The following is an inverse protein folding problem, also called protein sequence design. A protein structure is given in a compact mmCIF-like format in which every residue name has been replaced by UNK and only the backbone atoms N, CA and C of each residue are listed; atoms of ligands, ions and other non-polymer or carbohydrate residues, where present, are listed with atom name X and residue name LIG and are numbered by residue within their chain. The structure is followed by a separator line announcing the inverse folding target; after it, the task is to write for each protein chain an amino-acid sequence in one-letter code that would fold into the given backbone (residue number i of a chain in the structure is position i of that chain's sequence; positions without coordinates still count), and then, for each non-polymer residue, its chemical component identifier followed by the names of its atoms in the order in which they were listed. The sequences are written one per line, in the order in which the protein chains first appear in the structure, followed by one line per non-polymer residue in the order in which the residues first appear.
data_IF_384672197114
#
_entry.id   IF_384672197114
#
_cell.length_a   1.000
_cell.length_b   1.000
_cell.length_c   1.000
_cell.angle_alpha   90.00
_cell.angle_beta   90.00
_cell.angle_gamma   90.00
#
_symmetry.space_group_name_H-M   'P 1'
#
loop_
_entity.id
_entity.type
_entity.pdbx_description
1 polymer ?
#
# COMPACT_ATOMS: atom_id res chain seq x y z
N UNK A 1 6.45 -16.22 0.91
CA UNK A 1 5.90 -15.05 1.12
C UNK A 1 4.23 -14.80 1.69
N UNK A 2 4.19 -13.93 2.51
CA UNK A 2 2.37 -13.91 2.63
C UNK A 2 2.17 -12.30 2.53
N UNK A 3 0.86 -11.81 1.68
CA UNK A 3 0.81 -10.66 1.74
C UNK A 3 -0.82 -10.67 2.22
N UNK A 4 -1.42 -9.72 2.91
CA UNK A 4 -2.41 -9.33 3.37
C UNK A 4 -2.97 -8.10 3.70
N UNK A 5 -4.13 -7.89 3.45
CA UNK A 5 -4.88 -6.45 3.62
C UNK A 5 -5.65 -6.12 4.68
N UNK A 6 -5.07 -5.82 5.79
CA UNK A 6 -5.99 -5.54 7.01
C UNK A 6 -7.09 -4.59 6.52
N UNK A 7 -6.91 -3.35 6.34
CA UNK A 7 -7.64 -2.62 5.98
C UNK A 7 -6.80 -1.49 4.86
N UNK A 8 -7.83 -1.49 3.74
CA UNK A 8 -7.09 -0.13 2.76
C UNK A 8 -8.44 0.30 2.18
N UNK A 9 -7.58 1.76 1.96
CA UNK A 9 -8.82 2.58 1.60
C UNK A 9 -8.75 3.87 1.63
N UNK A 10 -8.75 5.00 1.42
CA UNK A 10 -8.57 6.30 1.78
C UNK A 10 -8.94 6.97 3.42
N UNK A 11 -9.91 6.37 3.86
CA UNK A 11 -10.01 6.27 5.61
C UNK A 11 -9.19 5.36 6.41
N UNK A 12 -8.17 4.79 5.59
CA UNK A 12 -6.92 3.89 6.72
C UNK A 12 -6.54 2.72 5.90
N UNK A 13 -5.94 2.75 5.95
CA UNK A 13 -4.49 1.69 5.40
C UNK A 13 -3.98 0.89 6.46
N UNK A 14 -3.45 -0.48 6.33
CA UNK A 14 -3.07 -1.27 7.17
C UNK A 14 -2.61 -2.22 6.54
N UNK A 15 -1.64 -3.07 6.09
CA UNK A 15 -0.92 -3.91 5.29
C UNK A 15 -0.02 -4.84 5.59
N UNK A 16 -0.52 -6.40 6.12
CA UNK A 16 0.83 -7.25 6.52
C UNK A 16 1.30 -7.84 5.22
N UNK A 17 3.11 -7.86 5.23
CA UNK A 17 3.62 -8.53 4.89
C UNK A 17 4.85 -9.60 6.04
N UNK A 18 4.61 -10.64 5.29
CA UNK A 18 5.31 -11.67 6.38
C UNK A 18 6.24 -12.86 5.25
N UNK A 19 6.99 -13.49 6.16
CA UNK A 19 7.50 -14.61 5.73
C UNK A 19 6.91 -15.62 7.31
N UNK A 20 7.79 -17.08 6.94
CA UNK A 20 7.17 -17.96 8.69
C UNK A 20 8.23 -17.28 9.46
N UNK A 21 9.14 -16.41 9.59
CA UNK A 21 9.76 -15.79 11.04
C UNK A 21 9.53 -14.49 11.16
N UNK A 22 9.11 -13.48 9.93
CA UNK A 22 9.30 -12.37 9.90
C UNK A 22 7.75 -11.23 9.41
N UNK A 23 7.66 -10.81 10.47
CA UNK A 23 6.35 -10.17 10.30
C UNK A 23 6.18 -8.59 10.50
N UNK A 24 6.09 -8.20 9.06
CA UNK A 24 6.06 -6.56 8.98
C UNK A 24 4.37 -5.98 8.83
N UNK A 25 4.31 -4.70 9.51
CA UNK A 25 2.87 -4.44 8.83
C UNK A 25 4.01 -2.72 8.07
N UNK A 26 2.66 -2.26 6.69
CA UNK A 26 3.24 -1.43 6.00
C UNK A 26 1.81 -0.59 5.83
N UNK A 27 2.03 0.66 6.95
CA UNK A 27 1.19 1.62 7.34
C UNK A 27 0.23 1.09 8.43
N UNK A 28 -0.18 2.11 9.06
CA UNK A 28 -0.91 1.89 10.48
C UNK A 28 -1.85 2.97 10.47
N UNK A 29 -3.03 2.94 9.61
CA UNK A 29 -3.74 4.22 9.03
C UNK A 29 -5.35 3.83 10.25
N UNK A 30 -5.05 2.79 10.49
CA UNK A 30 -6.53 2.46 11.22
C UNK A 30 -6.64 2.40 12.54
N UNK A 31 -7.22 2.05 13.85
CA UNK A 31 -7.85 1.91 15.27
C UNK A 31 -6.44 0.58 15.61
N UNK A 32 -5.71 0.66 16.36
CA UNK A 32 -5.32 -0.21 17.29
C UNK A 32 -5.85 -1.51 17.26
N UNK A 33 -7.20 -1.04 17.77
CA UNK A 33 -8.21 -2.32 17.77
C UNK A 33 -8.58 -3.14 16.53
N UNK A 34 -8.77 -2.41 16.00
CA UNK A 34 -8.87 -3.28 14.46
C UNK A 34 -7.51 -4.09 13.70
N UNK A 35 -6.31 -3.39 14.04
CA UNK A 35 -5.18 -3.93 14.03
C UNK A 35 -4.60 -5.16 14.46
N UNK A 36 -5.20 -5.02 15.74
CA UNK A 36 -5.22 -6.30 16.89
C UNK A 36 -6.20 -7.57 16.23
N UNK A 37 -7.48 -6.94 15.87
CA UNK A 37 -8.48 -8.47 15.34
C UNK A 37 -8.01 -8.23 14.12
N UNK A 38 -7.13 -7.95 12.75
CA UNK A 38 -6.76 -8.28 12.08
C UNK A 38 -5.46 -9.03 12.03
N UNK A 39 -4.70 -8.94 12.50
CA UNK A 39 -3.71 -9.56 13.11
C UNK A 39 -3.86 -11.02 13.94
N UNK A 40 -4.97 -10.98 14.75
CA UNK A 40 -5.73 -12.05 15.30
C UNK A 40 -6.13 -12.94 14.66
N UNK A 41 -6.86 -12.55 13.23
CA UNK A 41 -7.53 -13.79 11.74
C UNK A 41 -5.98 -14.01 11.47
N UNK A 42 -4.68 -13.20 11.64
CA UNK A 42 -3.16 -13.82 11.00
C UNK A 42 -2.60 -14.32 12.03
N UNK A 43 -3.37 -15.04 13.09
CA UNK A 43 -2.35 -15.86 14.20
C UNK A 43 -1.60 -14.98 14.40
N UNK A 44 -1.35 -13.88 14.01
CA UNK A 44 0.49 -13.06 14.64
C UNK A 44 -0.26 -12.29 16.11
N UNK A 45 0.64 -12.34 17.11
CA UNK A 45 0.28 -11.00 17.94
C UNK A 45 0.97 -9.60 17.90
N UNK A 46 0.80 -8.91 18.45
CA UNK A 46 1.24 -6.99 18.34
C UNK A 46 2.99 -7.06 17.88
N UNK A 47 2.83 -7.83 19.92
CA UNK A 47 4.09 -8.40 20.20
C UNK A 47 5.61 -9.28 19.03
N UNK A 48 4.52 -9.93 18.32
CA UNK A 48 5.71 -10.36 17.24
C UNK A 48 5.89 -9.91 15.82
N UNK A 49 5.23 -8.46 16.22
CA UNK A 49 5.68 -7.96 14.80
C UNK A 49 7.25 -7.09 15.09
N UNK A 50 7.84 -7.48 13.72
CA UNK A 50 9.45 -7.34 13.61
C UNK A 50 9.78 -5.56 13.04
N UNK A 51 8.74 -5.29 12.32
CA UNK A 51 8.88 -3.60 12.10
C UNK A 51 7.41 -3.26 11.69
N UNK A 52 7.44 -1.71 11.77
CA UNK A 52 6.18 -0.81 10.98
C UNK A 52 6.67 -0.01 10.13
N UNK A 53 6.78 -0.08 8.38
CA UNK A 53 7.16 0.66 7.40
C UNK A 53 6.12 1.46 7.21
N UNK A 54 6.68 3.11 7.15
CA UNK A 54 5.55 4.21 7.01
C UNK A 54 5.79 4.38 5.27
N UNK A 55 4.39 4.82 4.40
CA UNK A 55 4.89 4.65 3.38
C UNK A 55 5.22 6.42 3.03
N UNK A 56 4.38 6.91 3.68
CA UNK A 56 4.28 9.17 4.24
C UNK A 56 3.46 9.49 5.12
N UNK A 57 3.06 10.35 5.79
CA UNK A 57 2.51 10.66 6.99
C UNK A 57 1.43 11.38 6.85
N UNK A 58 0.38 10.70 5.91
CA UNK A 58 -0.92 11.39 5.75
C UNK A 58 -1.55 10.28 6.96
N UNK A 59 -2.72 10.81 7.54
CA UNK A 59 -3.96 10.44 8.66
C UNK A 59 -4.13 9.27 8.80
N UNK A 60 -4.87 8.56 7.07
CA UNK A 60 -5.25 7.35 6.73
C UNK A 60 -3.34 6.20 6.46
N UNK A 61 -2.82 6.85 7.26
CA UNK A 61 -1.77 5.65 7.03
C UNK A 61 -1.13 6.31 8.47
N UNK A 62 -0.73 6.96 9.32
CA UNK A 62 -0.49 6.94 10.55
C UNK A 62 -1.14 6.92 11.99
N UNK A 63 -2.47 7.12 11.81
CA UNK A 63 -3.17 7.62 12.80
C UNK A 63 -3.05 6.62 13.86
N UNK A 64 -3.21 5.47 13.76
CA UNK A 64 -3.16 4.29 14.83
C UNK A 64 -1.63 4.59 15.76
N UNK A 65 -0.46 4.77 15.02
CA UNK A 65 0.71 4.57 15.04
C UNK A 65 1.15 4.91 16.80
N UNK A 66 0.43 6.21 17.41
CA UNK A 66 0.46 6.33 19.06
C UNK A 66 -0.14 5.64 19.55
N UNK A 67 -0.84 5.48 19.67
CA UNK A 67 -1.94 4.10 20.70
C UNK A 67 -1.07 2.86 19.84
N UNK A 68 -0.86 2.14 18.98
CA UNK A 68 -0.23 0.64 18.91
C UNK A 68 1.49 1.06 19.24
N UNK A 69 2.24 2.20 19.07
CA UNK A 69 3.47 1.95 19.71
C UNK A 69 3.26 2.30 21.14
N UNK A 70 2.93 3.20 21.73
CA UNK A 70 3.11 3.17 23.24
C UNK A 70 2.87 1.49 23.45
N UNK A 71 1.82 0.38 23.29
CA UNK A 71 1.51 -0.49 23.16
C UNK A 71 2.53 -1.48 23.30
N UNK A 72 2.98 -1.49 21.88
CA UNK A 72 3.93 -2.85 21.58
C UNK A 72 5.54 -2.37 21.25
N UNK A 73 5.78 -1.19 21.46
CA UNK A 73 7.05 -0.62 21.02
C UNK A 73 8.14 -1.06 20.05
N UNK A 74 7.10 -1.37 18.78
CA UNK A 74 7.75 -1.65 17.37
C UNK A 74 8.43 -0.75 16.82
N UNK A 75 10.04 -0.71 16.15
CA UNK A 75 10.57 -0.52 15.37
C UNK A 75 9.67 0.55 14.29
N UNK A 76 10.06 1.51 14.11
CA UNK A 76 9.20 2.58 12.26
C UNK A 76 10.22 3.00 11.86
N UNK A 77 9.77 2.10 10.45
CA UNK A 77 10.86 2.79 9.26
C UNK A 77 9.79 3.56 8.27
N UNK A 78 10.92 5.08 8.20
CA UNK A 78 10.04 5.83 7.12
C UNK A 78 11.42 6.39 6.17
N UNK A 79 11.21 6.83 5.21
CA UNK A 79 12.03 8.08 4.72
C UNK A 79 12.09 9.36 5.83
N UNK A 80 13.51 10.50 5.78
CA UNK A 80 13.82 11.41 6.50
C UNK A 80 12.34 12.34 6.88
N UNK A 81 12.04 12.41 5.91
CA UNK A 81 11.14 13.10 5.28
C UNK A 81 9.18 12.80 5.97
N UNK A 82 9.06 11.51 5.63
CA UNK A 82 8.15 10.84 6.06
C UNK A 82 8.45 10.83 8.05
N UNK A 83 9.37 10.48 8.39
CA UNK A 83 9.69 10.65 9.97
C UNK A 83 9.93 11.84 10.63
N UNK A 84 9.91 12.83 9.86
CA UNK A 84 9.61 13.78 10.01
C UNK A 84 8.12 14.35 10.24
N UNK A 85 7.32 14.42 9.19
CA UNK A 85 6.30 14.03 9.09
C UNK A 85 5.37 13.66 10.53
N UNK A 86 5.77 13.33 10.79
CA UNK A 86 5.27 11.82 12.06
C UNK A 86 5.47 12.70 13.51
N UNK A 87 6.57 12.78 13.05
CA UNK A 87 7.17 13.51 14.41
C UNK A 87 6.20 15.21 14.32
N UNK A 88 5.74 15.67 13.41
CA UNK A 88 5.12 16.51 13.50
C UNK A 88 3.56 16.72 13.62
N UNK A 89 3.35 15.82 13.48
CA UNK A 89 1.37 14.99 13.32
C UNK A 89 1.15 15.22 14.80
N UNK A 90 0.94 16.15 15.29
CA UNK A 90 0.48 16.38 17.19
C UNK A 90 -0.62 15.32 17.69
N UNK A 91 -1.35 14.35 17.06
CA UNK A 91 -2.40 13.68 17.06
C UNK A 91 -2.18 12.19 17.59
N UNK A 92 -0.58 12.24 17.14
CA UNK A 92 -0.30 10.64 17.99
C UNK A 92 0.24 10.70 19.52
N UNK A 93 0.25 11.92 19.75
CA UNK A 93 0.52 11.80 20.79
C UNK A 93 1.93 11.51 21.57
N UNK A 94 2.24 11.69 22.92
CA UNK A 94 3.84 11.42 23.04
C UNK A 94 4.35 9.89 22.50
N UNK A 95 5.16 9.58 21.72
CA UNK A 95 5.76 8.41 21.34
C UNK A 95 6.97 7.91 21.94
N UNK A 96 7.23 6.79 22.19
CA UNK A 96 8.58 6.44 22.42
C UNK A 96 9.30 6.81 22.29
N UNK A 97 10.58 6.72 23.06
CA UNK A 97 11.88 7.30 22.59
C UNK A 97 12.79 5.90 21.70
N UNK A 98 13.26 6.21 20.62
CA UNK A 98 14.12 5.59 19.86
C UNK A 98 13.38 4.14 18.95
N UNK A 99 12.40 4.91 18.64
CA UNK A 99 11.69 3.75 17.22
C UNK A 99 11.57 4.08 16.42
N UNK A 100 12.07 5.23 16.10
CA UNK A 100 11.94 5.86 14.26
C UNK A 100 13.44 5.19 13.87
N UNK A 101 13.53 4.51 12.99
CA UNK A 101 14.44 4.03 11.94
C UNK A 101 14.65 4.88 10.29
N UNK A 102 15.48 5.65 10.20
CA UNK A 102 15.50 6.51 8.78
C UNK A 102 15.93 5.56 7.66
N UNK A 103 15.12 5.22 6.51
CA UNK A 103 15.85 4.48 5.54
C UNK A 103 15.60 5.19 4.02
N UNK A 104 16.24 5.08 3.31
CA UNK A 104 16.63 5.84 2.34
C UNK A 104 15.97 4.92 0.72
N UNK A 105 15.31 5.93 0.03
CA UNK A 105 14.50 5.09 -1.17
C UNK A 105 15.90 4.61 -2.09
N UNK A 106 15.43 3.76 -2.94
CA UNK A 106 16.78 2.65 -3.93
C UNK A 106 17.82 2.38 -2.97
N UNK A 107 17.63 2.13 -1.41
CA UNK A 107 19.04 1.57 -0.97
C UNK A 107 18.20 0.40 -0.25
N UNK A 108 18.09 -0.82 -0.30
CA UNK A 108 18.22 -2.01 0.10
C UNK A 108 18.66 -2.21 1.57
N UNK A 109 17.61 -2.68 2.62
CA UNK A 109 17.78 -3.33 3.65
C UNK A 109 17.23 -4.38 4.37
N UNK A 110 17.69 -5.05 5.12
CA UNK A 110 17.57 -6.37 5.68
C UNK A 110 16.33 -6.24 7.16
N UNK A 111 14.88 -6.76 7.16
CA UNK A 111 14.33 -6.91 8.42
C UNK A 111 13.90 -8.35 8.24
N UNK A 112 14.58 -8.80 9.55
CA UNK A 112 14.89 -10.14 9.85
C UNK A 112 15.50 -11.37 8.43
N UNK A 113 14.61 -11.92 7.95
CA UNK A 113 15.02 -12.71 6.54
C UNK A 113 14.23 -12.38 5.31
N UNK A 114 13.63 -10.81 5.79
CA UNK A 114 13.12 -10.14 4.17
C UNK A 114 13.86 -9.23 3.99
N UNK A 115 14.66 -9.25 2.88
CA UNK A 115 14.91 -7.58 1.49
C UNK A 115 13.88 -6.84 1.64
N UNK A 116 14.18 -5.70 2.16
CA UNK A 116 13.02 -4.42 2.04
C UNK A 116 13.98 -3.08 1.23
N UNK A 117 13.10 -3.07 -0.20
CA UNK A 117 13.68 -1.77 -0.86
C UNK A 117 12.46 -1.13 -1.31
N UNK A 118 12.63 -0.27 -0.76
CA UNK A 118 12.09 1.24 -0.57
C UNK A 118 12.23 1.87 -1.90
N UNK A 119 11.05 2.44 -2.59
CA UNK A 119 11.18 2.95 -3.93
C UNK A 119 10.05 4.56 -4.11
N UNK A 120 10.75 5.18 -4.45
CA UNK A 120 10.00 7.06 -4.62
C UNK A 120 8.78 6.95 -5.24
N UNK A 121 7.66 6.91 -4.70
CA UNK A 121 6.35 7.66 -5.57
C UNK A 121 5.99 8.66 -5.89
N UNK A 122 5.41 8.97 -6.31
CA UNK A 122 5.10 10.46 -6.84
C UNK A 122 3.25 10.82 -6.12
N UNK A 123 3.53 11.73 -4.75
CA UNK A 123 2.46 11.56 -3.84
C UNK A 123 3.00 13.31 -2.78
N UNK A 124 1.57 13.83 -2.74
CA UNK A 124 1.69 15.12 -2.13
C UNK A 124 1.94 14.88 -0.72
N UNK A 125 3.19 14.35 0.07
CA UNK A 125 3.51 14.07 1.14
C UNK A 125 5.00 14.47 0.86
N UNK A 126 5.79 14.19 2.01
CA UNK A 126 7.02 15.09 2.22
C UNK A 126 8.12 14.53 1.60
N UNK A 127 7.91 13.30 1.96
CA UNK A 127 8.80 11.93 1.02
C UNK A 127 8.88 10.57 1.04
N UNK A 128 7.32 10.45 0.22
CA UNK A 128 6.65 9.22 0.14
C UNK A 128 7.45 8.26 -0.83
N UNK A 129 7.40 6.90 -0.35
CA UNK A 129 7.61 5.94 -0.31
C UNK A 129 6.95 4.55 -0.82
N UNK A 130 6.77 3.50 -1.61
CA UNK A 130 6.78 2.38 -1.71
C UNK A 130 7.27 1.56 -1.36
N UNK A 131 7.15 0.03 -1.52
CA UNK A 131 7.80 -0.60 -0.53
C UNK A 131 8.28 -2.09 -1.62
N UNK A 132 9.20 -2.56 -2.25
CA UNK A 132 9.38 -4.04 -2.56
C UNK A 132 10.01 -4.90 -1.16
N UNK A 133 9.40 -5.85 -1.49
CA UNK A 133 9.88 -7.17 -0.20
C UNK A 133 10.22 -8.47 -1.47
N UNK A 134 11.57 -9.00 -1.03
CA UNK A 134 12.12 -10.24 -1.40
C UNK A 134 12.84 -10.87 -0.44
N UNK A 135 12.37 -12.26 -0.40
CA UNK A 135 12.33 -13.35 0.29
C UNK A 135 13.03 -14.66 -0.63
N UNK A 136 13.43 -15.59 -0.77
CA UNK A 136 13.80 -16.58 -1.43
C UNK A 136 13.61 -16.42 -2.68
N UNK A 137 14.12 -15.54 -3.75
CA UNK A 137 13.36 -15.15 -5.21
C UNK A 137 12.23 -14.92 -5.23
N UNK A 138 10.70 -14.80 -4.18
CA UNK A 138 9.76 -14.29 -4.27
C UNK A 138 9.99 -12.63 -3.46
N UNK A 139 8.86 -12.09 -4.47
CA UNK A 139 8.67 -10.55 -4.62
C UNK A 139 7.43 -10.21 -4.92
N UNK A 140 7.42 -9.51 -3.51
CA UNK A 140 5.77 -9.13 -3.17
C UNK A 140 6.09 -7.31 -3.34
N UNK A 141 5.04 -6.27 -3.66
CA UNK A 141 5.31 -5.33 -3.45
C UNK A 141 3.95 -4.41 -2.73
N UNK A 142 3.57 -2.84 -2.16
CA UNK A 142 2.58 -2.56 -1.76
C UNK A 142 2.95 -0.93 -2.69
N UNK A 143 2.07 -0.85 -3.08
CA UNK A 143 2.16 0.57 -3.89
C UNK A 143 0.86 1.25 -4.39
N UNK A 144 0.93 2.22 -3.12
CA UNK A 144 -0.41 3.03 -3.31
C UNK A 144 0.21 4.41 -3.21
N UNK A 145 -1.16 5.58 -3.35
CA UNK A 145 -0.57 6.91 -3.39
C UNK A 145 0.42 7.45 -4.54
N UNK A 146 0.19 6.64 -5.10
CA UNK A 146 0.61 6.76 -6.70
C UNK A 146 -0.11 8.04 -7.76
N UNK A 147 0.28 9.44 -7.70
CA UNK A 147 -0.49 10.78 -8.60
C UNK A 147 -0.17 10.08 -9.69
N UNK A 148 1.09 9.53 -10.08
CA UNK A 148 1.35 9.19 -11.44
C UNK A 148 2.66 7.57 -11.67
N UNK A 149 2.75 7.20 -12.44
CA UNK A 149 3.79 6.43 -12.98
C UNK A 149 4.64 6.79 -14.26
N UNK A 150 5.52 6.20 -14.06
CA UNK A 150 6.72 6.11 -15.39
C UNK A 150 7.59 5.03 -15.30
N UNK A 151 8.42 5.20 -15.98
CA UNK A 151 9.80 4.10 -15.93
C UNK A 151 10.51 3.00 -14.86
N UNK A 152 10.75 4.42 -13.95
CA UNK A 152 11.52 4.06 -12.42
C UNK A 152 10.31 2.91 -11.87
N UNK A 153 8.77 3.57 -11.55
CA UNK A 153 7.78 2.72 -11.21
C UNK A 153 7.75 1.50 -12.03
N UNK A 154 7.74 1.40 -12.86
CA UNK A 154 7.70 0.18 -13.58
C UNK A 154 8.75 -1.07 -13.28
N UNK A 155 9.79 -0.46 -13.39
CA UNK A 155 11.01 -1.34 -12.40
C UNK A 155 11.02 -1.81 -11.19
N UNK A 156 10.56 -0.98 -10.76
CA UNK A 156 10.32 -1.41 -9.34
C UNK A 156 9.38 -2.22 -8.95
N UNK A 157 8.63 -2.04 -9.86
CA UNK A 157 7.33 -3.20 -9.69
C UNK A 157 7.15 -4.46 -10.62
N UNK A 158 8.29 -4.59 -11.62
CA UNK A 158 8.58 -5.58 -12.09
C UNK A 158 9.28 -6.80 -11.93
N UNK A 159 8.73 -7.86 -12.14
CA UNK A 159 8.86 -9.62 -11.68
C UNK A 159 8.26 -9.96 -10.16
N UNK A 160 7.33 -9.11 -10.24
CA UNK A 160 6.61 -9.34 -8.35
C UNK A 160 5.53 -11.07 -8.59
N UNK A 161 5.58 -11.67 -7.67
CA UNK A 161 4.57 -12.99 -7.58
C UNK A 161 3.25 -11.87 -6.94
N UNK A 162 3.50 -10.81 -6.16
CA UNK A 162 2.24 -10.51 -5.67
C UNK A 162 1.93 -9.25 -5.58
N UNK A 163 1.17 -8.33 -6.10
CA UNK A 163 1.09 -7.11 -5.53
C UNK A 163 -0.27 -6.49 -5.34
N UNK A 164 0.06 -5.48 -3.95
CA UNK A 164 -0.87 -4.51 -3.68
C UNK A 164 -0.97 -3.25 -4.52
N UNK A 165 -1.73 -2.83 -5.20
CA UNK A 165 -1.62 -2.07 -6.25
C UNK A 165 -2.77 -0.97 -6.17
N UNK A 166 -2.44 0.33 -6.17
CA UNK A 166 -3.71 1.54 -6.21
C UNK A 166 -4.73 1.43 -7.00
N UNK A 167 -5.48 1.32 -6.97
CA UNK A 167 -7.16 1.76 -8.01
C UNK A 167 -7.95 2.89 -7.59
N UNK A 168 -7.32 4.39 -7.07
CA UNK A 168 -7.83 4.67 -5.86
C UNK A 168 -9.48 5.57 -6.39
N UNK A 169 -9.80 6.02 -7.76
CA UNK A 169 -10.97 6.21 -8.03
C UNK A 169 -11.24 6.22 -9.62
N UNK A 170 -12.89 5.93 -10.03
CA UNK A 170 -13.46 5.97 -11.29
C UNK A 170 -13.23 7.81 -11.95
N UNK A 171 -12.71 7.69 -12.75
CA UNK A 171 -12.74 9.56 -13.40
C UNK A 171 -13.97 9.99 -13.31
N UNK A 172 -14.63 9.47 -14.00
CA UNK A 172 -16.41 10.03 -14.23
C UNK A 172 -17.08 9.93 -12.95
N UNK A 173 -17.33 9.42 -11.92
CA UNK A 173 -16.99 9.34 -10.43
C UNK A 173 -16.65 10.41 -9.40
N UNK A 174 -15.39 10.87 -9.67
CA UNK A 174 -14.99 11.85 -9.30
C UNK A 174 -14.95 12.87 -9.97
N UNK A 175 -15.20 13.23 -11.41
CA UNK A 175 -15.85 14.53 -11.91
C UNK A 175 -16.90 14.64 -11.67
N UNK A 176 -17.92 14.07 -11.64
CA UNK A 176 -19.15 14.39 -11.29
C UNK A 176 -19.87 14.76 -9.88
N UNK A 177 -18.79 13.63 -8.97
CA UNK A 177 -19.39 13.22 -8.12
C UNK A 177 -19.26 15.00 -6.71
N UNK A 178 -19.42 14.92 -5.21
CA UNK A 178 -19.83 15.53 -4.73
C UNK A 178 -18.41 16.74 -4.30
N UNK A 179 -17.03 16.08 -4.39
CA UNK A 179 -16.29 16.85 -4.21
C UNK A 179 -15.71 18.48 -4.82
N UNK A 180 -15.60 19.39 -4.27
CA UNK A 180 -14.74 20.73 -4.53
C UNK A 180 -14.28 20.42 -5.47
N UNK A 181 -14.21 21.34 -6.59
CA UNK A 181 -13.03 21.83 -7.75
C UNK A 181 -11.36 21.39 -7.08
N UNK A 182 -11.32 21.92 -5.95
CA UNK A 182 -9.73 21.92 -5.87
C UNK A 182 -9.54 20.22 -5.66
N UNK A 183 -10.41 19.75 -4.94
CA UNK A 183 -9.95 18.44 -4.53
C UNK A 183 -10.15 17.43 -5.68
N UNK A 184 -10.55 17.76 -6.43
CA UNK A 184 -10.74 16.83 -7.59
C UNK A 184 -9.38 16.97 -8.65
N UNK A 185 -9.37 18.49 -8.63
CA UNK A 185 -8.06 18.66 -9.24
C UNK A 185 -6.79 18.58 -8.67
N UNK A 186 -7.01 18.04 -7.04
CA UNK A 186 -5.19 17.32 -6.31
C UNK A 186 -5.75 15.55 -6.19
N UNK A 187 -6.94 15.25 -6.63
CA UNK A 187 -6.55 13.67 -6.96
C UNK A 187 -6.26 13.20 -8.12
N UNK A 188 -6.77 14.12 -9.13
CA UNK A 188 -5.94 13.94 -10.58
C UNK A 188 -4.83 14.27 -11.02
N UNK A 189 -4.28 14.97 -10.17
CA UNK A 189 -3.16 15.55 -10.42
C UNK A 189 -2.11 14.70 -10.56
N UNK A 190 -0.67 14.90 -10.77
CA UNK A 190 0.41 14.27 -11.06
C UNK A 190 0.80 13.45 -9.29
N UNK A 191 0.58 14.38 -8.44
CA UNK A 191 0.76 14.09 -6.81
C UNK A 191 -0.52 14.47 -6.31
N UNK A 192 -1.74 13.05 -7.10
CA UNK A 192 -2.46 12.39 -6.46
C UNK A 192 -2.90 11.32 -6.51
N UNK A 193 -3.32 10.49 -6.77
CA UNK A 193 -3.82 9.19 -6.98
C UNK A 193 -4.07 8.58 -8.37
N UNK A 194 -3.90 7.27 -8.63
CA UNK A 194 -4.26 6.44 -10.14
C UNK A 194 -5.75 6.24 -10.04
N UNK A 195 -6.43 6.48 -11.15
CA UNK A 195 -7.49 6.31 -11.41
C UNK A 195 -7.32 4.70 -11.69
N UNK A 196 -8.78 4.39 -11.68
CA UNK A 196 -8.74 2.59 -12.26
C UNK A 196 -8.34 2.09 -13.68
N UNK A 197 -8.34 3.37 -14.25
CA UNK A 197 -7.75 2.91 -15.91
C UNK A 197 -6.14 3.08 -15.91
N UNK A 198 -5.76 4.18 -14.66
CA UNK A 198 -4.37 4.15 -15.12
C UNK A 198 -3.57 2.64 -13.81
N UNK A 199 -4.66 2.49 -12.97
CA UNK A 199 -3.86 0.80 -12.60
C UNK A 199 -3.66 0.20 -13.20
N UNK A 200 -4.63 -0.02 -14.26
CA UNK A 200 -4.86 -1.20 -15.05
C UNK A 200 -3.84 -1.15 -15.76
N UNK A 201 -3.40 0.14 -16.87
CA UNK A 201 -2.43 0.69 -17.75
C UNK A 201 -0.78 0.05 -16.90
N UNK A 202 -0.83 0.40 -15.71
CA UNK A 202 0.43 0.07 -14.91
C UNK A 202 0.75 -1.56 -14.82
N UNK A 203 -0.55 -2.20 -14.72
CA UNK A 203 -0.34 -3.60 -14.56
C UNK A 203 -0.25 -4.03 -15.74
N UNK A 204 -0.84 -3.85 -16.86
CA UNK A 204 0.01 -4.17 -18.36
C UNK A 204 1.06 -4.05 -18.57
N UNK A 205 1.86 -3.18 -17.59
CA UNK A 205 3.40 -3.02 -18.34
C UNK A 205 4.24 -3.67 -16.94
N UNK A 206 3.83 -4.44 -15.92
CA UNK A 206 4.09 -5.38 -15.02
C UNK A 206 3.88 -6.42 -14.83
N UNK A 207 2.67 -6.90 -15.81
CA UNK A 207 2.37 -8.44 -16.24
C UNK A 207 3.31 -9.25 -16.53
N UNK A 208 3.11 -10.39 -16.05
CA UNK A 208 4.70 -11.46 -16.45
C UNK A 208 3.82 -13.11 -16.03
N UNK A 209 4.08 -14.21 -16.44
CA UNK A 209 3.56 -15.83 -16.20
C UNK A 209 4.26 -15.88 -14.81
N UNK A 210 4.20 -15.17 -13.64
CA UNK A 210 5.04 -15.54 -11.98
C UNK A 210 4.26 -14.63 -11.24
N UNK A 211 3.85 -13.54 -12.06
CA UNK A 211 2.42 -12.89 -11.19
C UNK A 211 1.33 -13.75 -10.43
N UNK A 212 1.25 -14.00 -9.42
CA UNK A 212 0.41 -14.72 -8.54
C UNK A 212 -0.85 -14.42 -7.99
N UNK A 213 -0.67 -13.24 -8.22
CA UNK A 213 -1.60 -12.41 -7.28
C UNK A 213 -1.73 -10.57 -7.49
N UNK A 214 -2.53 -9.70 -7.71
CA UNK A 214 -2.83 -8.54 -7.96
C UNK A 214 -4.38 -8.08 -6.80
N UNK A 215 -4.03 -7.27 -6.04
CA UNK A 215 -4.93 -6.84 -4.37
C UNK A 215 -4.89 -5.12 -5.16
N UNK A 216 -6.19 -4.82 -6.03
CA UNK A 216 -6.52 -3.55 -5.83
C UNK A 216 -6.76 -3.50 -4.43
N UNK A 217 -5.96 -1.56 -4.07
CA UNK A 217 -6.13 -1.15 -2.68
C UNK A 217 -6.63 0.59 -2.75
N UNK A 218 -6.31 0.58 -1.66
CA UNK A 218 -6.87 2.78 -1.40
C UNK A 218 -7.90 3.25 -2.11
N UNK A 219 -9.14 2.21 -2.45
CA UNK A 219 -10.40 3.00 -2.93
C UNK A 219 -10.80 4.29 -2.36
N UNK A 220 -10.99 5.22 -3.14
CA UNK A 220 -11.92 5.83 -2.96
C UNK A 220 -13.54 5.47 -2.36
N UNK A 221 -14.13 6.49 -0.96
CA UNK A 221 -14.88 5.97 -0.38
C UNK A 221 -16.23 6.86 -1.17
N UNK A 222 -15.89 7.79 -1.87
CA UNK A 222 -16.89 8.67 -2.58
C UNK A 222 -17.07 8.22 -4.17
N UNK A 223 -15.84 8.14 -4.89
CA UNK A 223 -15.13 8.04 -6.16
C UNK A 223 -14.95 6.54 -6.57
N UNK A 224 -15.33 5.56 -5.79
CA UNK A 224 -15.29 4.06 -6.44
C UNK A 224 -15.85 3.19 -5.52
N UNK A 225 -16.02 2.24 -6.11
CA UNK A 225 -16.52 0.55 -5.23
C UNK A 225 -15.24 -0.46 -6.11
N UNK A 226 -15.88 -1.49 -5.01
CA UNK A 226 -14.82 -2.74 -5.45
C UNK A 226 -15.65 -3.47 -6.96
N UNK A 227 -16.66 -3.66 -7.05
CA UNK A 227 -16.72 -3.91 -8.24
C UNK A 227 -16.30 -3.14 -9.76
N UNK A 228 -16.62 -1.65 -9.71
CA UNK A 228 -16.08 -0.82 -10.90
C UNK A 228 -14.90 -0.84 -10.95
N UNK A 229 -13.63 -0.69 -9.91
CA UNK A 229 -12.60 -1.12 -9.62
C UNK A 229 -11.82 -2.36 -10.34
N UNK A 230 -12.44 -3.58 -9.76
CA UNK A 230 -12.43 -4.66 -10.78
C UNK A 230 -12.71 -4.68 -12.27
N UNK A 231 -13.64 -4.01 -12.24
CA UNK A 231 -14.10 -4.81 -14.08
C UNK A 231 -13.24 -3.78 -14.93
N UNK A 232 -13.40 -2.42 -14.36
CA UNK A 232 -12.32 -1.49 -15.40
C UNK A 232 -10.81 -1.75 -15.71
N UNK A 233 -9.54 -2.48 -14.41
CA UNK A 233 -8.78 -3.38 -14.11
C UNK A 233 -8.96 -3.77 -14.98
N UNK A 234 -9.70 -4.94 -14.91
CA UNK A 234 -9.49 -6.07 -15.99
C UNK A 234 -9.92 -6.01 -17.12
N UNK A 235 -10.75 -4.49 -17.90
CA UNK A 235 -10.97 -4.21 -18.92
C UNK A 235 -9.48 -3.65 -19.77
N UNK A 236 -8.87 -2.89 -19.06
CA UNK A 236 -7.63 -2.40 -19.66
C UNK A 236 -6.41 -3.42 -19.88
N UNK A 237 -6.54 -4.40 -19.00
CA UNK A 237 -5.81 -5.88 -18.74
C UNK A 237 -6.21 -6.40 -20.31
N UNK A 238 -7.12 -6.37 -20.56
CA UNK A 238 -7.73 -7.14 -22.19
C UNK A 238 -8.00 -6.61 -23.56
N UNK A 239 -8.06 -5.17 -22.88
CA UNK A 239 -7.56 -4.03 -24.11
C UNK A 239 -5.99 -4.16 -24.29
N UNK A 240 -4.81 -3.48 -23.36
CA UNK A 240 -3.73 -3.21 -23.49
C UNK A 240 -3.45 -3.95 -24.50
N UNK A 241 -1.92 -3.74 -24.75
CA UNK A 241 -0.76 -4.24 -25.66
C UNK A 241 -0.33 -5.24 -25.13
N UNK A 242 -0.88 -6.72 -24.38
CA UNK A 242 -0.22 -7.67 -23.49
C UNK A 242 -0.79 -8.74 -24.24
N UNK A 243 0.12 -9.74 -24.04
CA UNK A 243 -0.78 -11.37 -24.14
C UNK A 243 -1.82 -11.94 -23.06
N UNK A 244 -2.06 -11.00 -22.12
CA UNK A 244 -2.97 -11.44 -21.45
C UNK A 244 -4.57 -10.59 -21.51
N UNK A 245 -5.49 -11.75 -20.82
CA UNK A 245 -6.66 -11.21 -20.93
C UNK A 245 -7.01 -10.90 -19.22
N UNK A 246 -7.96 -10.44 -18.30
CA UNK A 246 -7.91 -9.76 -17.22
C UNK A 246 -8.59 -11.20 -16.44
N UNK A 247 -9.33 -11.75 -17.09
CA UNK A 247 -9.48 -13.34 -16.44
C UNK A 247 -8.65 -14.38 -16.32
N UNK A 248 -7.59 -14.19 -17.03
CA UNK A 248 -6.08 -14.84 -16.88
C UNK A 248 -5.10 -14.49 -15.23
N UNK A 249 -5.79 -13.28 -14.99
CA UNK A 249 -4.94 -12.53 -13.96
C UNK A 249 -5.83 -12.75 -12.19
N UNK A 250 -5.06 -13.73 -11.52
CA UNK A 250 -5.93 -13.24 -10.11
C UNK A 250 -5.87 -12.31 -9.83
N UNK A 251 -7.02 -11.16 -10.05
CA UNK A 251 -7.03 -9.90 -9.11
C UNK A 251 -8.57 -10.25 -7.92
N UNK A 252 -8.22 -9.54 -6.93
CA UNK A 252 -8.86 -9.32 -6.07
C UNK A 252 -9.18 -7.65 -5.52
N UNK A 253 -10.23 -7.22 -4.62
CA UNK A 253 -10.47 -6.17 -4.17
C UNK A 253 -9.89 -5.96 -2.57
N UNK A 254 -9.11 -5.34 -2.08
CA UNK A 254 -9.13 -5.00 -0.94
C UNK A 254 -10.20 -4.23 0.03
N UNK A 255 -10.86 -4.78 0.94
CA UNK A 255 -11.55 -4.16 1.87
C UNK A 255 -11.27 -3.28 2.69
N UNK A 256 -12.63 -1.99 3.01
CA UNK A 256 -12.13 -1.08 3.54
C UNK A 256 -11.60 -1.11 5.03
N UNK A 257 -12.62 -2.52 5.46
CA UNK A 257 -12.92 -2.63 7.33
C UNK A 257 -12.97 -4.20 6.93
N UNK A 258 -12.68 -5.11 6.69
CA UNK A 258 -12.85 -6.30 6.40
C UNK A 258 -10.89 -6.40 6.27
N UNK A 259 -10.46 -8.03 6.53
CA UNK A 259 -9.28 -8.89 6.54
C UNK A 259 -9.69 -9.45 5.08
N UNK A 260 -8.44 -9.29 4.37
CA UNK A 260 -8.20 -9.62 2.62
C UNK A 260 -8.37 -11.20 2.80
N UNK A 261 -8.21 -12.11 2.05
CA UNK A 261 -7.54 -13.22 2.19
C UNK A 261 -5.95 -13.21 2.33
N UNK A 262 -5.15 -13.95 2.67
CA UNK A 262 -3.98 -14.17 2.75
C UNK A 262 -3.51 -14.55 1.30
N UNK A 263 -2.94 -13.98 0.65
CA UNK A 263 -1.81 -14.14 -0.59
C UNK A 263 -0.63 -14.82 -0.24
N UNK A 264 -0.09 -15.76 -0.64
CA UNK A 264 0.90 -16.77 -0.41
C UNK A 264 1.74 -17.01 -1.87
N UNK A 265 2.88 -16.36 -1.49
CA UNK A 265 4.04 -16.85 -2.92
C UNK A 265 5.30 -17.72 -2.46
#
# INVERSE_FOLDING_TARGET
MRLCSIASGSSGNCIYVGSDRTHLLVDIGISKKRIEEGLKELEIKGKELDGILITHEHADHIQGLGVFSRKYEIPIYGTPGTIQGIRDYKNLGKMPEGLYHEIQVDKEFKLGDIDVHPFAISHDANEPSGYRFEQDGKKIAVATDLGKYDEYTVENLKDLNAVLLESNHDIHMLEVGPYPYYLKQRVLGDRGHLSNELSGRLLCDILHNNLQSVLLGHLSKENNYEELAYETVKLEVTLGQNPYKGDDIPIAVAKRDQVSAVIEV
#
